data_IF_603646375466
#
_entry.id   IF_603646375466
#
_cell.length_a   1.000
_cell.length_b   1.000
_cell.length_c   1.000
_cell.angle_alpha   90.00
_cell.angle_beta   90.00
_cell.angle_gamma   90.00
#
_symmetry.space_group_name_H-M   'P 1'
#
loop_
_entity.id
_entity.type
_entity.pdbx_description
1 polymer ?
#
# COMPACT_ATOMS: atom_id res chain seq x y z
N UNK A 1 68.13 -16.21 -1.51
CA UNK A 1 66.83 -15.70 -2.46
C UNK A 1 65.40 -16.76 -2.26
N UNK A 2 65.99 -17.66 -1.87
CA UNK A 2 64.39 -18.29 -1.45
C UNK A 2 62.97 -17.62 -0.15
N UNK A 3 63.97 -16.83 0.60
CA UNK A 3 63.43 -16.29 1.67
C UNK A 3 62.57 -14.87 1.24
N UNK A 4 63.47 -14.24 0.11
CA UNK A 4 62.78 -12.61 -0.32
C UNK A 4 61.31 -13.24 -1.26
N UNK A 5 61.51 -13.92 -1.72
CA UNK A 5 60.53 -14.63 -2.97
C UNK A 5 59.13 -15.03 -2.19
N UNK A 6 59.25 -15.61 -0.88
CA UNK A 6 58.03 -16.19 -0.32
C UNK A 6 57.59 -14.63 0.46
N UNK A 7 58.38 -13.91 1.24
CA UNK A 7 57.86 -12.50 1.73
C UNK A 7 57.22 -11.31 0.69
N UNK A 8 57.77 -11.33 -0.12
CA UNK A 8 56.99 -10.82 -1.40
C UNK A 8 55.73 -11.40 -1.67
N UNK A 9 55.53 -12.91 -1.84
CA UNK A 9 54.20 -13.69 -2.27
C UNK A 9 52.92 -13.45 -0.75
N UNK A 10 53.89 -13.26 0.30
CA UNK A 10 52.67 -13.29 1.73
C UNK A 10 52.25 -11.37 1.25
N UNK A 11 52.94 -10.96 1.20
CA UNK A 11 52.44 -9.47 0.64
C UNK A 11 51.62 -9.25 -0.34
N UNK A 12 51.45 -9.49 -1.53
CA UNK A 12 51.21 -9.74 -2.65
C UNK A 12 49.54 -10.01 -2.10
N UNK A 13 49.75 -11.55 -1.47
CA UNK A 13 48.38 -12.27 -1.01
C UNK A 13 47.67 -11.25 -0.09
N UNK A 14 48.42 -10.65 0.59
CA UNK A 14 47.89 -9.80 1.91
C UNK A 14 47.44 -8.63 1.09
N UNK A 15 47.67 -8.20 0.00
CA UNK A 15 47.51 -7.02 -0.39
C UNK A 15 46.00 -7.39 -1.51
N UNK A 16 45.99 -8.31 -2.02
CA UNK A 16 44.75 -8.98 -2.69
C UNK A 16 43.67 -9.07 -1.84
N UNK A 17 43.78 -9.51 -0.62
CA UNK A 17 42.61 -9.88 0.09
C UNK A 17 42.49 -8.51 0.74
N UNK A 18 42.93 -7.53 1.20
CA UNK A 18 42.44 -6.04 1.55
C UNK A 18 41.59 -5.60 -0.02
N UNK A 19 42.65 -6.01 -0.91
CA UNK A 19 41.99 -5.09 -2.19
C UNK A 19 39.92 -5.75 -2.47
N UNK A 20 40.11 -7.33 -2.25
CA UNK A 20 38.94 -7.92 -2.15
C UNK A 20 37.88 -7.52 -0.86
N UNK A 21 38.31 -7.35 0.29
CA UNK A 21 37.55 -6.83 1.22
C UNK A 21 37.40 -5.42 0.81
N UNK A 22 38.21 -4.50 0.37
CA UNK A 22 37.89 -3.08 -0.10
C UNK A 22 36.63 -3.01 -1.58
N UNK A 23 36.49 -4.20 -2.01
CA UNK A 23 35.32 -3.51 -3.27
C UNK A 23 34.30 -3.86 -2.26
N UNK A 24 33.77 -3.19 -1.75
CA UNK A 24 32.55 -2.59 -1.38
C UNK A 24 31.36 -3.09 -2.46
N UNK A 25 30.43 -3.82 -2.21
CA UNK A 25 29.62 -4.76 -2.16
C UNK A 25 28.92 -3.48 -2.82
N UNK A 26 28.79 -3.41 -3.89
CA UNK A 26 27.76 -2.71 -5.31
C UNK A 26 26.38 -3.26 -5.09
N UNK A 27 25.52 -2.29 -4.73
CA UNK A 27 24.21 -2.62 -5.13
C UNK A 27 23.68 -3.69 -5.89
N UNK A 28 23.11 -4.74 -5.16
CA UNK A 28 23.09 -5.89 -6.24
C UNK A 28 21.49 -5.97 -7.10
N UNK A 29 20.27 -4.98 -6.22
CA UNK A 29 19.45 -4.33 -6.76
C UNK A 29 18.70 -2.85 -6.68
N UNK A 30 18.48 -2.59 -7.50
CA UNK A 30 17.51 -1.26 -6.73
C UNK A 30 16.41 -0.66 -5.55
N UNK A 31 16.28 0.04 -5.20
CA UNK A 31 15.28 0.02 -3.43
C UNK A 31 15.37 -1.00 -2.77
N UNK A 32 16.51 -1.52 -2.88
CA UNK A 32 16.88 -3.30 -2.04
C UNK A 32 16.99 -2.21 -0.69
N UNK A 33 17.29 -1.11 0.10
CA UNK A 33 17.07 -0.22 1.32
C UNK A 33 15.71 0.27 1.54
N UNK A 34 14.62 0.07 0.66
CA UNK A 34 13.27 0.66 0.47
C UNK A 34 12.93 2.35 -0.09
N UNK A 35 12.12 2.54 0.28
CA UNK A 35 11.76 3.28 -0.42
C UNK A 35 10.88 4.63 0.27
N UNK A 36 11.61 5.49 -0.34
CA UNK A 36 11.03 7.47 0.39
C UNK A 36 10.19 7.94 -0.05
N UNK A 37 9.48 8.65 1.11
CA UNK A 37 8.85 9.53 0.88
C UNK A 37 9.95 11.40 0.51
N UNK A 38 9.68 12.16 0.18
CA UNK A 38 10.62 13.35 -0.29
C UNK A 38 12.00 12.31 -0.57
N UNK A 39 12.36 13.29 -1.48
CA UNK A 39 14.24 13.20 -2.04
C UNK A 39 14.95 12.21 -0.69
N UNK A 40 15.38 11.73 -0.97
CA UNK A 40 16.87 10.92 -0.21
C UNK A 40 17.98 12.30 0.30
N UNK A 41 17.59 13.29 -0.48
CA UNK A 41 18.46 14.20 -0.22
C UNK A 41 18.17 15.45 1.06
N UNK A 42 16.83 15.24 1.06
CA UNK A 42 16.02 16.05 2.33
C UNK A 42 16.05 15.18 4.02
N UNK A 43 16.52 16.56 4.95
CA UNK A 43 16.85 16.01 5.91
C UNK A 43 15.42 15.10 6.58
N UNK A 44 14.53 15.45 6.08
CA UNK A 44 13.12 14.89 6.20
C UNK A 44 12.71 13.59 5.98
N UNK A 45 13.31 13.33 4.97
CA UNK A 45 12.84 11.96 4.24
C UNK A 45 12.51 10.47 5.46
N UNK A 46 11.53 9.80 5.30
CA UNK A 46 11.29 8.71 5.55
C UNK A 46 11.48 7.47 4.68
N UNK A 47 12.13 6.51 5.29
CA UNK A 47 12.18 5.36 4.61
C UNK A 47 10.97 4.24 5.09
N UNK A 48 10.65 3.64 3.90
CA UNK A 48 9.78 2.34 4.42
C UNK A 48 10.32 1.24 3.83
N UNK A 49 9.89 0.09 4.32
CA UNK A 49 11.36 -1.10 3.90
C UNK A 49 10.24 -2.15 3.40
N UNK A 50 9.09 -2.60 3.05
CA UNK A 50 7.95 -3.07 2.39
C UNK A 50 6.79 -2.58 2.06
N UNK A 51 6.76 -3.40 0.83
CA UNK A 51 5.68 -2.53 0.03
C UNK A 51 4.88 -3.93 -0.43
N UNK A 52 3.14 -3.30 -0.59
CA UNK A 52 2.16 -4.16 -1.08
C UNK A 52 1.46 -2.97 -2.72
N UNK A 53 1.37 -3.43 -3.74
CA UNK A 53 0.65 -2.61 -5.42
C UNK A 53 -0.29 -3.61 -5.52
N UNK A 54 -1.05 -2.97 -5.73
CA UNK A 54 -2.30 -3.89 -6.80
C UNK A 54 -2.59 -2.84 -7.71
N UNK A 55 -2.69 -3.29 -8.77
CA UNK A 55 -3.34 -2.36 -9.94
C UNK A 55 -4.61 -2.90 -10.37
N UNK A 56 -5.26 -2.89 -9.78
CA UNK A 56 -6.66 -3.27 -9.69
C UNK A 56 -7.58 -3.36 -11.09
N UNK A 57 -6.76 -2.04 -12.17
CA UNK A 57 -7.23 -2.61 -13.05
C UNK A 57 -7.19 -3.78 -14.06
N UNK A 58 -5.74 -4.40 -13.72
CA UNK A 58 -6.09 -5.91 -14.38
C UNK A 58 -6.00 -6.47 -13.29
N UNK A 59 -6.71 -6.91 -12.34
CA UNK A 59 -6.97 -8.65 -11.95
C UNK A 59 -8.33 -8.39 -12.17
N UNK A 60 -8.41 -9.36 -12.70
CA UNK A 60 -9.42 -10.44 -13.56
C UNK A 60 -10.39 -10.61 -12.52
N UNK A 61 -10.09 -11.18 -11.20
CA UNK A 61 -11.50 -12.02 -10.56
C UNK A 61 -10.20 -12.06 -8.85
N UNK A 62 -10.52 -10.74 -7.91
CA UNK A 62 -9.97 -10.84 -7.41
C UNK A 62 -10.20 -11.46 -5.61
N UNK A 63 -11.36 -12.38 -6.07
CA UNK A 63 -10.99 -14.14 -5.03
C UNK A 63 -9.67 -14.64 -5.25
N UNK A 64 -9.18 -15.01 -6.51
CA UNK A 64 -8.14 -15.27 -6.95
C UNK A 64 -6.69 -14.63 -6.32
N UNK A 65 -6.89 -13.46 -5.38
CA UNK A 65 -5.78 -12.41 -5.49
C UNK A 65 -5.53 -12.70 -4.22
N UNK A 66 -3.83 -12.87 -3.89
CA UNK A 66 -3.74 -13.65 -2.57
C UNK A 66 -2.96 -11.56 -1.42
N UNK A 67 -3.39 -10.81 -2.18
CA UNK A 67 -2.97 -9.33 -1.49
C UNK A 67 -4.31 -9.47 -0.39
N UNK A 68 -5.56 -9.34 -1.35
CA UNK A 68 -6.85 -9.00 -0.86
C UNK A 68 -7.65 -10.27 -0.02
N UNK A 69 -8.12 -10.21 0.86
CA UNK A 69 -9.45 -10.94 1.71
C UNK A 69 -10.86 -9.92 1.18
N UNK A 70 -11.79 -10.66 0.96
CA UNK A 70 -13.00 -10.09 0.51
C UNK A 70 -13.97 -10.77 1.67
N UNK A 71 -14.28 -9.86 2.54
CA UNK A 71 -14.81 -9.41 3.55
C UNK A 71 -16.73 -9.97 3.34
N UNK A 72 -17.13 -11.15 4.23
CA UNK A 72 -18.66 -11.84 4.73
C UNK A 72 -18.90 -11.40 5.61
N UNK A 73 -18.58 -10.08 6.31
CA UNK A 73 -19.25 -9.86 8.05
C UNK A 73 -20.75 -9.14 8.07
N UNK A 74 -21.61 -9.67 9.05
CA UNK A 74 -22.65 -9.53 9.49
C UNK A 74 -22.16 -8.02 10.80
N UNK A 75 -23.04 -6.78 10.92
CA UNK A 75 -23.15 -5.82 11.57
C UNK A 75 -24.60 -5.77 11.80
N UNK A 76 -24.97 -6.00 12.84
CA UNK A 76 -26.58 -5.88 13.31
C UNK A 76 -26.82 -4.10 13.61
N UNK A 77 -27.95 -3.98 13.81
CA UNK A 77 -28.00 -2.77 13.97
C UNK A 77 -28.09 -2.09 15.25
N UNK A 78 -27.30 -1.23 15.01
CA UNK A 78 -27.58 -0.17 16.56
C UNK A 78 -28.09 0.99 16.53
N UNK A 79 -28.56 0.97 17.28
CA UNK A 79 -29.66 2.36 17.36
C UNK A 79 -28.54 3.62 17.83
N UNK A 80 -27.68 3.60 18.22
CA UNK A 80 -26.41 4.66 18.29
C UNK A 80 -25.57 5.03 17.10
N UNK A 81 -25.94 3.68 16.35
CA UNK A 81 -24.86 3.67 14.50
C UNK A 81 -25.55 4.65 13.58
N UNK A 82 -27.10 4.68 13.18
CA UNK A 82 -27.52 4.20 12.35
C UNK A 82 -29.15 3.86 12.41
N UNK A 83 -29.96 3.99 11.25
CA UNK A 83 -31.38 3.46 11.32
C UNK A 83 -31.28 1.83 10.58
N UNK A 84 -29.95 1.80 9.59
CA UNK A 84 -30.04 0.16 9.68
C UNK A 84 -28.62 -0.79 9.72
N UNK A 85 -28.75 -1.99 9.74
CA UNK A 85 -27.56 -2.99 10.10
C UNK A 85 -26.51 -2.70 8.57
N UNK A 86 -25.68 -3.28 8.84
CA UNK A 86 -25.06 -3.96 7.50
C UNK A 86 -24.63 -5.48 6.89
N UNK A 87 -24.74 -5.89 6.09
CA UNK A 87 -23.92 -7.12 5.56
C UNK A 87 -23.06 -7.10 4.67
N UNK A 88 -21.86 -7.36 4.48
CA UNK A 88 -20.70 -7.91 3.46
C UNK A 88 -21.36 -8.84 2.59
N UNK A 89 -20.96 -8.68 1.50
CA UNK A 89 -21.07 -10.01 0.53
C UNK A 89 -20.57 -10.17 -0.17
N UNK A 90 -19.85 -11.17 -0.39
CA UNK A 90 -18.74 -11.40 -1.84
C UNK A 90 -19.61 -11.00 -3.20
N UNK A 91 -20.78 -10.95 -3.39
CA UNK A 91 -21.65 -10.05 -4.65
C UNK A 91 -21.14 -8.94 -5.40
N UNK A 92 -21.00 -8.29 -3.90
CA UNK A 92 -20.48 -6.80 -3.83
C UNK A 92 -19.31 -6.64 -4.23
N UNK A 93 -18.54 -7.40 -4.45
CA UNK A 93 -16.93 -7.22 -4.97
C UNK A 93 -16.66 -7.57 -6.17
N UNK A 94 -16.37 -6.16 -6.88
CA UNK A 94 -16.42 -7.08 -8.28
C UNK A 94 -15.48 -6.63 -9.70
N UNK A 95 -14.97 -7.59 -9.51
CA UNK A 95 -13.35 -7.17 -10.57
C UNK A 95 -13.94 -6.08 -12.11
N UNK A 96 -13.23 -5.28 -12.04
CA UNK A 96 -13.80 -4.57 -13.44
C UNK A 96 -12.53 -4.15 -14.29
N UNK A 97 -11.51 -5.02 -14.69
CA UNK A 97 -10.51 -5.50 -15.50
C UNK A 97 -10.63 -4.45 -16.90
N UNK A 98 -9.58 -3.56 -17.05
CA UNK A 98 -9.44 -2.95 -18.59
C UNK A 98 -9.70 -3.77 -19.47
N UNK A 99 -10.10 -3.48 -20.21
CA UNK A 99 -10.59 -4.27 -21.64
C UNK A 99 -9.19 -4.36 -22.70
N UNK A 100 -8.22 -3.30 -22.37
CA UNK A 100 -6.87 -3.10 -23.00
C UNK A 100 -5.79 -2.90 -22.31
N UNK A 101 -5.23 -3.86 -21.63
CA UNK A 101 -3.84 -3.75 -20.86
C UNK A 101 -2.68 -2.91 -21.01
N UNK A 102 -2.76 -2.48 -22.22
CA UNK A 102 -2.20 -1.77 -22.93
C UNK A 102 -1.88 0.19 -22.37
N UNK A 103 -3.02 0.30 -22.17
CA UNK A 103 -3.74 1.44 -21.75
C UNK A 103 -3.67 1.96 -20.20
N UNK A 104 -2.91 2.23 -19.54
CA UNK A 104 -3.21 2.96 -18.30
C UNK A 104 -4.80 3.45 -17.84
N UNK A 105 -5.76 3.77 -18.70
CA UNK A 105 -6.76 4.35 -18.87
C UNK A 105 -7.72 3.81 -19.60
N UNK A 106 -9.16 3.68 -19.36
CA UNK A 106 -9.88 3.36 -20.13
C UNK A 106 -11.05 2.37 -19.90
N UNK A 107 -11.85 1.93 -20.45
CA UNK A 107 -13.05 1.29 -19.88
C UNK A 107 -12.71 -0.31 -19.60
N UNK A 108 -13.31 -0.52 -18.33
CA UNK A 108 -13.16 -1.87 -18.14
C UNK A 108 -14.44 -2.92 -18.86
N UNK A 109 -14.23 -4.24 -18.85
CA UNK A 109 -14.62 -5.12 -19.11
C UNK A 109 -16.82 -4.95 -18.64
N UNK A 110 -16.78 -4.56 -17.78
CA UNK A 110 -17.92 -4.06 -17.55
C UNK A 110 -18.23 -2.70 -17.64
N UNK A 111 -18.02 -2.29 -18.48
CA UNK A 111 -18.16 -0.74 -18.58
C UNK A 111 -17.40 0.48 -18.16
N UNK A 112 -17.29 1.49 -17.92
CA UNK A 112 -16.25 2.52 -17.49
C UNK A 112 -15.64 2.54 -16.13
N UNK A 113 -15.11 3.08 -15.64
CA UNK A 113 -14.20 2.86 -14.47
C UNK A 113 -13.43 1.33 -14.12
N UNK A 114 -12.50 1.44 -14.88
CA UNK A 114 -11.49 0.46 -14.44
C UNK A 114 -11.05 0.27 -13.20
N UNK A 115 -11.30 -1.30 -12.82
CA UNK A 115 -10.54 -1.56 -10.94
C UNK A 115 -11.44 -2.26 -10.23
N UNK A 116 -11.22 -2.54 -8.91
CA UNK A 116 -12.23 -3.11 -8.32
C UNK A 116 -13.64 -2.61 -7.97
N UNK A 117 -14.54 -2.85 -8.16
CA UNK A 117 -15.59 -2.38 -7.69
C UNK A 117 -16.62 -2.57 -6.19
N UNK A 118 -17.16 -1.49 -5.09
CA UNK A 118 -17.53 -1.94 -4.08
C UNK A 118 -19.20 -1.42 -4.19
N UNK A 119 -19.60 -2.15 -3.76
CA UNK A 119 -21.12 -1.98 -4.47
C UNK A 119 -21.95 -1.80 -2.57
N UNK A 120 -22.84 -0.72 -2.55
CA UNK A 120 -23.95 -0.44 -1.80
C UNK A 120 -25.06 -0.62 -2.23
N UNK A 121 -25.93 -1.65 -1.86
CA UNK A 121 -27.12 -1.84 -2.84
C UNK A 121 -28.39 -0.82 -2.21
N UNK A 122 -29.32 -0.63 -3.22
CA UNK A 122 -30.27 0.19 -2.98
C UNK A 122 -30.99 0.03 -2.11
N UNK A 123 -31.58 0.71 -1.66
CA UNK A 123 -33.57 0.88 -1.01
C UNK A 123 -33.43 0.55 0.60
N UNK A 124 -34.56 0.42 0.59
CA UNK A 124 -34.71 0.13 2.47
C UNK A 124 -34.32 -1.60 2.58
N UNK A 125 -33.63 -1.93 3.27
CA UNK A 125 -33.36 -3.28 3.30
C UNK A 125 -34.52 -4.85 3.96
N UNK A 126 -34.79 -5.86 3.39
CA UNK A 126 -35.73 -6.28 3.67
C UNK A 126 -35.14 -7.23 4.96
N UNK A 127 -34.16 -7.77 5.41
CA UNK A 127 -33.86 -7.72 7.05
C UNK A 127 -32.91 -7.02 7.79
N UNK A 128 -33.34 -5.71 7.75
CA UNK A 128 -32.94 -4.30 8.23
C UNK A 128 -31.13 -3.99 8.08
N UNK A 129 -30.43 -4.97 6.91
CA UNK A 129 -29.14 -5.38 6.90
C UNK A 129 -28.92 -4.32 5.44
N UNK A 130 -28.23 -3.35 5.24
CA UNK A 130 -27.99 -2.71 3.75
C UNK A 130 -26.94 -3.91 3.79
N UNK A 131 -26.97 -4.12 2.71
CA UNK A 131 -25.81 -5.25 1.45
C UNK A 131 -24.83 -4.32 0.87
N UNK A 132 -23.48 -4.26 1.33
CA UNK A 132 -22.41 -3.62 1.40
C UNK A 132 -21.37 -4.42 0.56
N UNK A 133 -20.20 -4.01 0.40
CA UNK A 133 -19.32 -4.81 -0.15
C UNK A 133 -17.15 -4.24 0.89
N UNK A 134 -16.70 -5.29 1.28
CA UNK A 134 -15.46 -4.68 1.86
C UNK A 134 -14.37 -5.61 1.66
N UNK A 135 -13.21 -4.82 1.43
CA UNK A 135 -12.26 -5.72 1.51
C UNK A 135 -10.56 -5.37 2.15
N UNK A 136 -10.16 -6.04 2.53
CA UNK A 136 -8.21 -6.14 3.08
C UNK A 136 -7.67 -6.58 2.76
N UNK A 137 -6.41 -6.15 3.49
CA UNK A 137 -5.06 -6.57 2.59
C UNK A 137 -5.07 -7.41 3.57
N UNK A 138 -4.69 -8.90 2.69
CA UNK A 138 -4.20 -10.20 3.52
C UNK A 138 -3.18 -10.27 4.76
N UNK A 139 -1.97 -9.05 4.54
CA UNK A 139 -1.35 -8.73 5.40
C UNK A 139 -1.49 -7.65 6.57
N UNK A 140 -1.62 -8.64 8.18
CA UNK A 140 -2.26 -7.39 9.42
C UNK A 140 -0.58 -7.04 9.72
N UNK A 141 0.43 -6.86 8.88
CA UNK A 141 1.56 -6.21 9.91
C UNK A 141 2.07 -5.51 9.25
N UNK A 142 0.99 -4.17 8.57
CA UNK A 142 1.24 -2.62 8.07
C UNK A 142 1.22 -1.78 9.49
N UNK A 143 2.32 -1.01 10.02
CA UNK A 143 2.66 -0.38 10.80
C UNK A 143 3.40 1.00 10.56
N UNK A 144 3.38 2.02 10.05
CA UNK A 144 3.25 3.32 9.34
C UNK A 144 4.32 3.22 8.42
N UNK A 145 3.63 3.93 7.10
CA UNK A 145 3.76 4.15 5.96
C UNK A 145 3.16 5.43 5.15
N UNK A 146 3.22 5.37 4.07
CA UNK A 146 3.21 6.11 2.93
C UNK A 146 1.98 5.00 2.11
N UNK A 147 0.57 5.23 2.72
CA UNK A 147 -0.51 5.08 1.61
C UNK A 147 -1.16 5.39 0.88
N UNK A 148 -1.42 4.60 -0.05
CA UNK A 148 -2.31 5.56 -0.94
C UNK A 148 -3.40 4.77 -1.96
N UNK A 149 -4.09 5.31 -2.66
CA UNK A 149 -5.42 4.94 -3.47
C UNK A 149 -5.84 5.93 -4.36
N UNK A 150 -6.06 5.32 -5.58
CA UNK A 150 -6.62 5.75 -6.58
C UNK A 150 -8.14 5.77 -6.37
N UNK A 151 -9.00 6.44 -6.05
CA UNK A 151 -10.44 6.14 -6.15
C UNK A 151 -11.56 6.80 -6.79
N UNK A 152 -12.81 6.49 -7.41
CA UNK A 152 -13.66 7.44 -7.65
C UNK A 152 -14.79 6.79 -7.09
N UNK A 153 -15.79 8.40 -6.39
CA UNK A 153 -16.42 7.58 -5.54
C UNK A 153 -17.34 7.90 -6.04
N UNK A 154 -19.02 7.27 -5.60
CA UNK A 154 -20.23 7.10 -6.36
C UNK A 154 -20.47 8.68 -5.83
N UNK A 155 -21.55 8.68 -7.37
CA UNK A 155 -22.36 9.85 -7.22
C UNK A 155 -24.15 9.92 -6.97
N UNK A 156 -24.19 8.69 -6.64
CA UNK A 156 -25.73 8.08 -5.73
C UNK A 156 -25.37 8.60 -4.61
N UNK A 157 -26.27 9.30 -3.94
CA UNK A 157 -26.43 9.83 -2.68
C UNK A 157 -26.90 8.80 -1.82
N UNK A 158 -26.47 8.63 -0.48
CA UNK A 158 -26.66 7.48 0.68
C UNK A 158 -25.61 6.82 1.15
N UNK A 159 -24.56 7.00 0.79
CA UNK A 159 -23.28 6.38 1.02
C UNK A 159 -21.78 6.73 1.55
N UNK A 160 -21.13 6.50 2.73
CA UNK A 160 -19.86 6.11 2.72
C UNK A 160 -18.64 5.49 2.08
N UNK A 161 -18.34 5.76 0.97
CA UNK A 161 -16.81 5.41 0.66
C UNK A 161 -15.81 5.45 1.60
N UNK A 162 -14.85 4.62 1.96
CA UNK A 162 -14.03 4.24 3.14
C UNK A 162 -12.85 3.69 2.15
N UNK A 163 -11.44 4.37 2.57
CA UNK A 163 -10.29 4.22 2.73
C UNK A 163 -9.16 4.28 3.52
N UNK A 164 -9.09 3.04 4.82
CA UNK A 164 -8.62 3.16 5.68
C UNK A 164 -7.37 2.41 6.29
N UNK A 165 -6.80 2.55 7.44
CA UNK A 165 -6.09 1.59 7.86
C UNK A 165 -6.86 1.47 9.19
N UNK A 166 -6.69 0.04 9.46
CA UNK A 166 -7.74 -0.49 10.77
C UNK A 166 -6.66 -1.70 11.90
N UNK A 167 -6.64 -1.60 12.60
CA UNK A 167 -6.15 -2.32 13.92
C UNK A 167 -7.32 -2.88 14.92
N UNK A 168 -8.11 -1.81 15.48
CA UNK A 168 -9.11 -2.04 16.21
C UNK A 168 -10.18 -0.71 16.38
N UNK A 169 -11.08 -0.47 17.33
CA UNK A 169 -11.74 0.54 16.91
C UNK A 169 -11.81 1.94 17.96
N UNK A 170 -10.26 1.56 18.37
CA UNK A 170 -9.39 2.46 19.08
C UNK A 170 -7.88 2.84 18.53
N UNK A 171 -7.94 2.42 16.97
CA UNK A 171 -6.74 2.83 16.67
C UNK A 171 -6.95 2.48 14.47
N UNK A 172 -7.07 3.78 14.22
CA UNK A 172 -7.72 3.31 13.13
C UNK A 172 -7.77 4.96 12.39
N UNK A 173 -6.85 4.72 10.73
CA UNK A 173 -7.01 5.73 10.36
C UNK A 173 -7.60 6.16 8.51
N UNK A 174 -8.77 6.86 9.03
CA UNK A 174 -10.00 6.93 7.73
C UNK A 174 -9.67 8.41 6.79
N UNK A 175 -10.03 7.93 5.25
CA UNK A 175 -10.31 8.56 4.65
C UNK A 175 -11.55 8.31 4.14
N UNK A 176 -12.66 9.35 4.86
CA UNK A 176 -14.11 8.76 4.31
C UNK A 176 -14.87 9.91 3.39
N UNK A 177 -15.42 9.42 2.00
CA UNK A 177 -15.81 10.50 1.25
C UNK A 177 -17.46 9.83 1.22
N UNK A 178 -18.20 11.02 1.84
CA UNK A 178 -19.55 10.98 1.88
C UNK A 178 -20.25 11.60 0.42
N UNK A 179 -21.05 10.48 -0.19
CA UNK A 179 -21.65 11.04 -0.93
C UNK A 179 -22.94 12.65 -1.09
N UNK A 180 -23.40 12.49 0.19
CA UNK A 180 -23.91 13.80 0.33
C UNK A 180 -23.21 15.25 0.56
N UNK A 181 -21.83 14.87 0.74
CA UNK A 181 -21.04 16.33 0.63
C UNK A 181 -20.64 16.46 -1.10
N UNK A 182 -20.75 15.55 -1.71
CA UNK A 182 -20.75 16.07 -2.89
C UNK A 182 -21.31 17.15 -3.87
N UNK A 183 -20.79 17.93 -4.56
CA UNK A 183 -21.27 18.85 -4.90
C UNK A 183 -21.25 19.16 -6.54
N UNK A 184 -21.71 18.30 -7.37
CA UNK A 184 -21.99 18.32 -8.69
C UNK A 184 -22.33 19.94 -9.01
N UNK A 185 -22.57 20.34 -8.62
CA UNK A 185 -23.11 21.99 -9.44
C UNK A 185 -22.01 23.22 -9.29
N UNK A 186 -21.01 22.93 -8.70
CA UNK A 186 -19.79 23.60 -8.42
C UNK A 186 -18.14 22.48 -8.82
N UNK A 187 -18.64 21.56 -9.19
CA UNK A 187 -17.51 20.35 -9.09
C UNK A 187 -16.51 20.46 -7.68
N UNK A 188 -17.52 20.12 -6.91
CA UNK A 188 -16.33 20.23 -5.29
C UNK A 188 -16.91 19.50 -4.62
N UNK A 189 -16.30 18.57 -3.48
CA UNK A 189 -16.63 17.82 -2.62
C UNK A 189 -16.33 17.97 -0.96
N UNK A 190 -16.28 17.26 -0.24
CA UNK A 190 -15.47 17.07 0.76
C UNK A 190 -14.88 15.54 1.29
N UNK A 191 -14.16 15.48 1.49
CA UNK A 191 -13.14 14.30 2.33
C UNK A 191 -12.94 14.12 3.79
N UNK A 192 -13.59 13.23 5.06
CA UNK A 192 -13.79 13.11 6.39
C UNK A 192 -12.16 12.33 6.66
N UNK A 193 -11.78 13.22 7.67
CA UNK A 193 -10.26 12.28 7.72
C UNK A 193 -10.23 12.21 9.36
N UNK A 194 -10.27 11.00 9.53
CA UNK A 194 -10.71 10.77 10.97
C UNK A 194 -9.19 9.80 11.68
N UNK A 195 -8.72 10.09 12.82
CA UNK A 195 -8.55 8.71 13.43
C UNK A 195 -9.25 8.31 14.91
N UNK A 196 -9.96 7.46 14.87
CA UNK A 196 -10.35 6.86 15.88
C UNK A 196 -9.38 6.22 17.18
N UNK A 197 -10.13 6.71 18.13
CA UNK A 197 -8.83 6.85 19.26
C UNK A 197 -9.59 6.51 20.96
N UNK A 198 -8.87 5.87 21.83
CA UNK A 198 -9.42 6.29 23.04
C UNK A 198 -10.75 7.54 23.59
N UNK A 199 -10.22 8.03 23.10
CA UNK A 199 -11.22 9.73 23.15
C UNK A 199 -12.38 9.59 22.00
N UNK A 200 -12.47 9.23 20.63
CA UNK A 200 -13.50 8.84 20.15
C UNK A 200 -14.40 7.97 20.71
N UNK A 201 -13.88 6.48 21.40
CA UNK A 201 -14.91 6.17 22.20
C UNK A 201 -15.07 6.41 23.47
N UNK A 202 -14.90 7.12 24.08
CA UNK A 202 -15.05 7.85 25.34
C UNK A 202 -16.16 8.79 24.84
N UNK A 203 -16.23 9.32 23.76
CA UNK A 203 -16.91 9.87 22.72
C UNK A 203 -18.60 9.35 22.00
N UNK A 204 -18.91 8.03 22.39
CA UNK A 204 -19.63 7.15 21.89
C UNK A 204 -19.40 6.48 20.38
N UNK A 205 -17.97 6.72 19.94
CA UNK A 205 -17.39 6.26 18.57
C UNK A 205 -17.42 7.48 17.22
N UNK A 206 -18.09 8.40 18.45
CA UNK A 206 -17.82 9.65 17.41
C UNK A 206 -16.93 10.33 17.66
N UNK A 207 -15.86 10.62 16.54
CA UNK A 207 -14.73 11.54 16.72
C UNK A 207 -14.79 12.93 16.27
N UNK A 208 -15.85 13.42 15.64
CA UNK A 208 -16.19 14.58 15.21
C UNK A 208 -16.37 15.82 16.06
N UNK A 209 -15.97 15.55 17.60
CA UNK A 209 -15.73 16.13 18.73
C UNK A 209 -14.66 16.50 19.29
N UNK A 210 -13.42 15.25 18.58
CA UNK A 210 -12.17 15.57 19.27
C UNK A 210 -11.07 16.17 18.25
N UNK A 211 -10.05 16.25 18.74
CA UNK A 211 -9.08 16.81 17.82
C UNK A 211 -8.65 15.99 16.83
N UNK A 212 -8.89 14.48 16.33
CA UNK A 212 -8.32 13.84 15.20
C UNK A 212 -9.57 13.18 14.22
N UNK A 213 -10.21 14.49 14.00
CA UNK A 213 -11.57 14.78 12.36
C UNK A 213 -10.96 16.05 12.10
N UNK A 214 -11.35 16.04 11.03
CA UNK A 214 -11.38 17.09 9.97
C UNK A 214 -12.31 16.74 8.95
N UNK A 215 -12.96 17.46 8.40
CA UNK A 215 -14.12 17.72 7.09
C UNK A 215 -13.15 18.42 6.17
N UNK A 216 -12.57 18.21 5.32
CA UNK A 216 -11.50 19.09 4.03
C UNK A 216 -12.31 19.23 2.98
N UNK A 217 -12.34 20.26 2.78
CA UNK A 217 -13.12 20.85 1.34
C UNK A 217 -11.94 20.52 0.09
N UNK A 218 -12.94 19.89 -0.78
CA UNK A 218 -11.62 19.60 -1.74
C UNK A 218 -12.13 20.03 -2.81
N UNK A 219 -11.39 20.30 -3.92
CA UNK A 219 -11.36 21.19 -5.11
C UNK A 219 -12.09 20.91 -6.28
N UNK A 220 -12.32 19.56 -6.02
CA UNK A 220 -12.76 18.55 -7.18
C UNK A 220 -13.91 17.37 -6.58
N UNK A 221 -14.91 17.02 -7.45
CA UNK A 221 -15.83 16.28 -7.22
C UNK A 221 -15.09 15.09 -7.02
N UNK A 222 -15.50 14.62 -5.63
CA UNK A 222 -14.74 12.78 -5.84
C UNK A 222 -15.84 11.80 -6.92
N UNK A 223 -17.16 12.09 -7.63
CA UNK A 223 -17.49 11.42 -8.07
C UNK A 223 -17.51 11.44 -9.90
N UNK A 224 -16.70 12.66 -10.22
CA UNK A 224 -16.47 12.96 -11.80
C UNK A 224 -15.41 12.01 -12.00
N UNK A 225 -14.40 11.47 -11.69
CA UNK A 225 -13.17 11.27 -11.65
C UNK A 225 -12.69 10.19 -10.38
N UNK A 226 -11.07 9.34 -11.22
CA UNK A 226 -10.39 9.09 -10.35
C UNK A 226 -9.67 10.26 -9.35
N UNK A 227 -9.07 9.86 -8.33
CA UNK A 227 -8.34 10.71 -7.62
C UNK A 227 -7.45 9.91 -6.56
N UNK A 228 -6.25 10.59 -6.26
CA UNK A 228 -5.71 9.79 -5.30
C UNK A 228 -5.83 10.45 -3.75
N UNK A 229 -6.35 9.97 -3.30
CA UNK A 229 -6.00 9.76 -1.33
C UNK A 229 -5.00 9.41 -1.00
N UNK A 230 -4.01 10.08 0.22
CA UNK A 230 -3.09 9.63 0.78
C UNK A 230 -2.96 9.94 1.71
N UNK A 231 -2.11 8.74 3.08
CA UNK A 231 -1.58 9.72 4.20
C UNK A 231 -0.13 8.75 4.67
N UNK A 232 0.46 9.96 5.14
CA UNK A 232 2.00 9.70 5.11
C UNK A 232 1.95 9.75 6.98
N UNK A 233 2.07 8.11 7.25
CA UNK A 233 1.99 7.28 8.74
C UNK A 233 3.10 7.73 9.50
N UNK A 234 4.14 8.34 10.68
CA UNK A 234 4.83 7.94 11.09
C UNK A 234 4.44 7.86 12.81
N UNK A 235 5.21 7.57 13.46
CA UNK A 235 4.85 7.56 14.96
C UNK A 235 4.28 8.77 15.82
N UNK A 236 5.01 10.16 15.18
CA UNK A 236 4.87 11.58 15.39
C UNK A 236 3.41 11.81 15.06
N UNK A 237 2.99 11.58 13.46
CA UNK A 237 2.23 12.32 13.14
C UNK A 237 1.55 11.72 11.76
N UNK A 238 0.31 12.19 11.16
CA UNK A 238 -0.42 11.53 10.08
C UNK A 238 -0.40 12.47 9.02
N UNK A 239 0.13 12.63 7.90
CA UNK A 239 -0.14 13.91 6.95
C UNK A 239 -1.36 13.36 5.77
N UNK A 240 -2.35 13.97 5.68
CA UNK A 240 -3.37 13.33 4.52
C UNK A 240 -2.64 14.66 3.28
N UNK A 241 -3.06 13.73 2.33
CA UNK A 241 -3.01 13.80 0.98
C UNK A 241 -3.94 14.05 0.08
N UNK A 242 -4.65 14.49 -1.12
CA UNK A 242 -5.02 14.30 -1.88
C UNK A 242 -4.88 15.06 -3.19
N UNK A 243 -4.63 14.05 -3.99
CA UNK A 243 -3.90 14.35 -5.54
C UNK A 243 -2.68 15.02 -5.42
N UNK A 244 -1.97 14.16 -4.55
CA UNK A 244 -0.53 15.04 -4.07
C UNK A 244 -0.56 16.22 -3.25
N UNK A 245 -1.62 16.58 -3.09
CA UNK A 245 -2.03 18.14 -2.04
C UNK A 245 -2.34 17.86 -1.08
N UNK A 246 -1.22 18.11 0.02
CA UNK A 246 -1.31 18.39 1.56
C UNK A 246 -2.25 18.81 1.98
N UNK A 247 -3.79 18.36 2.88
CA UNK A 247 -4.70 18.67 3.22
C UNK A 247 -4.42 18.86 4.83
N UNK A 248 -4.25 17.85 5.46
CA UNK A 248 -3.80 18.07 6.69
C UNK A 248 -2.91 17.13 7.75
N UNK A 249 -1.94 17.57 8.46
CA UNK A 249 -1.70 16.69 10.07
C UNK A 249 -2.42 16.60 10.66
N UNK A 250 -2.56 15.44 10.97
CA UNK A 250 -2.64 14.87 12.85
C UNK A 250 -1.79 14.42 13.83
N UNK A 251 -1.44 14.91 15.00
CA UNK A 251 -0.53 14.90 15.56
C UNK A 251 -0.73 14.19 16.83
N UNK A 252 -2.03 14.56 17.19
CA UNK A 252 -2.88 13.25 18.56
C UNK A 252 -3.37 11.99 18.39
N UNK A 253 -3.31 11.23 19.39
CA UNK A 253 -3.86 9.53 19.26
C UNK A 253 -2.81 8.98 17.93
N UNK A 254 -1.69 8.82 17.91
CA UNK A 254 -0.90 8.20 16.69
C UNK A 254 -1.21 7.04 16.62
N UNK A 255 -1.77 5.78 16.06
CA UNK A 255 -2.05 4.64 16.09
C UNK A 255 -0.66 4.75 16.26
N UNK A 256 -0.16 2.82 16.82
CA UNK A 256 1.05 2.68 16.77
C UNK A 256 1.14 0.97 17.08
N UNK A 257 -0.16 0.20 16.90
CA UNK A 257 0.03 -1.15 16.45
C UNK A 257 -0.18 -1.21 15.04
N UNK A 258 -0.17 -2.39 14.36
CA UNK A 258 0.41 -3.01 13.22
C UNK A 258 -1.08 -3.62 12.69
N UNK A 259 -1.66 -3.25 11.48
CA UNK A 259 -2.95 -3.59 11.50
C UNK A 259 -3.02 -3.86 10.18
N UNK A 260 -4.12 -3.49 9.28
CA UNK A 260 -4.22 -3.94 7.64
C UNK A 260 -5.47 -2.92 7.29
N UNK A 261 -4.78 -3.06 5.56
CA UNK A 261 -5.66 -1.66 4.89
C UNK A 261 -6.84 -2.59 4.51
N UNK A 262 -7.85 -1.51 4.64
CA UNK A 262 -9.05 -1.80 3.86
C UNK A 262 -9.89 -0.77 3.08
N UNK A 263 -11.02 -1.15 1.97
CA UNK A 263 -12.06 -0.46 1.44
C UNK A 263 -13.02 -1.09 1.50
N UNK A 264 -13.93 -0.21 2.04
CA UNK A 264 -15.28 -0.16 2.20
C UNK A 264 -16.08 0.67 1.55
N UNK A 265 -17.74 0.45 0.88
CA UNK A 265 -18.43 1.17 0.40
C UNK A 265 -20.04 0.82 1.34
N UNK A 266 -20.36 1.61 1.68
CA UNK A 266 -21.37 1.62 3.04
C UNK A 266 -22.49 2.54 2.89
N UNK A 267 -23.67 1.97 4.19
CA UNK A 267 -24.74 2.86 4.54
C UNK A 267 -25.10 2.31 5.41
N UNK A 268 -25.49 3.09 6.60
CA UNK A 268 -26.64 2.55 7.49
C UNK A 268 -27.51 3.20 7.83
N UNK A 269 -27.57 4.71 7.21
CA UNK A 269 -28.72 5.75 7.30
C UNK A 269 -28.71 6.58 8.81
N UNK A 270 -27.37 6.67 8.97
CA UNK A 270 -27.08 7.57 10.12
C UNK A 270 -27.15 9.31 9.06
N UNK A 271 -28.17 10.56 9.95
CA UNK A 271 -28.32 11.36 9.04
C UNK A 271 -27.42 11.94 9.26
N UNK A 272 -26.02 12.26 9.86
CA UNK A 272 -24.74 12.97 10.16
C UNK A 272 -24.12 12.20 9.49
N UNK A 273 -24.34 11.14 8.95
CA UNK A 273 -22.94 10.53 8.15
C UNK A 273 -23.64 9.89 6.81
N UNK A 274 -23.78 8.62 6.30
CA UNK A 274 -23.91 7.78 5.40
C UNK A 274 -25.29 8.51 5.06
N UNK A 275 -26.67 9.14 5.36
CA UNK A 275 -27.36 9.53 4.86
C UNK A 275 -28.49 8.96 4.45
N UNK A 276 -28.36 7.43 3.74
CA UNK A 276 -28.61 6.61 3.06
C UNK A 276 -29.66 5.30 3.77
N UNK A 277 -29.60 4.55 3.29
CA UNK A 277 -29.54 3.59 2.01
C UNK A 277 -29.70 4.22 0.24
N UNK A 278 -28.99 4.20 -0.14
CA UNK A 278 -29.03 5.13 -1.79
C UNK A 278 -30.22 4.29 -2.41
N UNK A 279 -30.99 5.73 -2.91
CA UNK A 279 -32.21 5.05 -3.77
C UNK A 279 -32.27 3.97 -5.28
N UNK A 280 -30.53 4.06 -5.56
CA UNK A 280 -30.36 2.92 -6.37
C UNK A 280 -29.18 2.81 -5.67
N UNK A 281 -28.45 1.59 -6.85
CA UNK A 281 -27.31 0.85 -6.19
C UNK A 281 -25.68 1.82 -6.96
N UNK A 282 -25.26 1.28 -5.51
CA UNK A 282 -23.81 2.75 -6.10
C UNK A 282 -22.82 1.84 -5.67
N UNK A 283 -21.89 2.45 -6.41
CA UNK A 283 -20.44 2.00 -6.30
C UNK A 283 -19.48 2.64 -6.23
N UNK A 284 -18.66 2.44 -5.51
CA UNK A 284 -17.19 3.09 -5.01
C UNK A 284 -16.18 2.41 -6.15
N UNK A 285 -15.33 2.84 -6.77
CA UNK A 285 -14.35 2.11 -7.90
C UNK A 285 -12.45 2.36 -7.39
N UNK A 286 -12.26 1.41 -7.11
CA UNK A 286 -10.58 1.30 -6.63
C UNK A 286 -9.65 1.18 -7.75
N UNK A 287 -9.05 2.01 -8.09
CA UNK A 287 -8.00 1.75 -9.53
C UNK A 287 -6.75 0.62 -9.22
N UNK A 288 -6.47 1.56 -7.73
CA UNK A 288 -4.80 1.23 -7.42
C UNK A 288 -4.95 1.12 -5.65
N UNK A 289 -3.66 0.48 -5.12
CA UNK A 289 -3.71 0.55 -4.12
C UNK A 289 -2.15 0.64 -3.91
N UNK A 290 -1.44 0.88 -3.48
CA UNK A 290 0.07 1.35 -3.15
C UNK A 290 0.11 1.74 -1.50
N UNK A 291 1.38 1.13 -1.00
CA UNK A 291 1.62 0.93 0.31
C UNK A 291 3.01 0.31 0.48
N UNK A 292 3.90 1.65 1.04
CA UNK A 292 4.74 1.86 1.46
C UNK A 292 5.49 1.81 3.11
N UNK A 293 5.66 0.54 3.38
CA UNK A 293 5.44 0.38 5.02
C UNK A 293 6.59 0.09 5.78
N UNK A 294 6.80 0.08 7.16
CA UNK A 294 7.41 -0.64 7.75
C UNK A 294 7.10 -1.82 8.31
N UNK A 295 7.09 -2.89 8.33
CA UNK A 295 6.11 -4.46 9.01
C UNK A 295 6.56 -4.51 10.01
N UNK A 296 5.59 -5.32 10.70
CA UNK A 296 6.04 -5.49 12.54
C UNK A 296 6.40 -7.36 12.54
N UNK A 297 5.73 -7.53 11.26
CA UNK A 297 6.26 -9.30 11.40
C UNK A 297 8.24 -9.66 11.40
N UNK A 298 8.77 -10.14 12.52
CA UNK A 298 10.11 -10.64 12.57
C UNK A 298 10.94 -11.30 11.20
N UNK A 299 10.07 -11.89 10.67
CA UNK A 299 10.92 -12.72 9.07
C UNK A 299 10.88 -11.55 8.32
N UNK A 300 10.05 -10.61 8.32
CA UNK A 300 10.08 -9.20 7.20
C UNK A 300 11.74 -8.73 7.26
N UNK A 301 11.26 -8.28 8.87
CA UNK A 301 12.52 -7.44 9.28
C UNK A 301 13.93 -8.15 9.08
N UNK A 302 13.83 -9.51 9.42
CA UNK A 302 15.10 -10.12 9.18
C UNK A 302 15.48 -10.24 7.22
N UNK A 303 14.42 -10.42 6.63
CA UNK A 303 14.33 -10.07 5.07
C UNK A 303 15.04 -8.83 4.74
N UNK A 304 14.54 -8.07 5.07
CA UNK A 304 15.23 -6.47 4.90
C UNK A 304 16.66 -5.84 5.18
N UNK A 305 17.21 -6.67 6.88
CA UNK A 305 18.25 -6.60 7.19
C UNK A 305 19.15 -7.34 6.40
N UNK A 306 18.81 -8.96 5.45
CA UNK A 306 19.51 -9.29 4.83
C UNK A 306 19.97 -9.27 3.68
N UNK A 307 18.48 -8.37 3.02
CA UNK A 307 18.41 -7.58 1.49
C UNK A 307 19.82 -5.99 1.87
N UNK A 308 19.01 -5.13 3.11
CA UNK A 308 20.14 -4.23 2.77
C UNK A 308 21.33 -4.26 4.09
N UNK A 309 22.66 -4.96 3.86
CA UNK A 309 23.68 -5.16 4.79
C UNK A 309 24.03 -3.65 5.11
N UNK A 310 24.35 -3.05 4.31
CA UNK A 310 24.81 -1.48 4.08
C UNK A 310 23.53 -0.41 2.95
N UNK A 311 23.53 0.96 3.69
CA UNK A 311 22.95 1.85 2.73
C UNK A 311 23.93 2.29 1.80
N UNK A 312 24.69 1.70 0.76
CA UNK A 312 25.76 1.97 0.23
C UNK A 312 25.84 1.83 -1.15
N UNK A 313 25.02 2.81 -1.71
CA UNK A 313 24.76 2.77 -3.16
C UNK A 313 23.42 4.18 -3.73
N UNK A 314 23.98 4.43 -4.60
CA UNK A 314 23.11 5.44 -5.31
C UNK A 314 21.78 5.27 -5.46
N UNK A 315 21.37 4.06 -5.90
CA UNK A 315 19.75 3.79 -5.78
C UNK A 315 19.22 2.76 -4.78
N UNK A 316 20.28 2.05 -3.48
CA UNK A 316 20.21 1.30 -2.55
C UNK A 316 18.57 1.95 -2.13
N UNK A 317 18.13 3.06 -1.58
CA UNK A 317 16.89 3.73 -1.16
C UNK A 317 16.17 4.36 -2.98
N UNK A 318 14.81 4.08 -2.79
CA UNK A 318 14.40 4.76 -3.98
C UNK A 318 13.06 5.83 -4.03
N UNK A 319 13.12 7.05 -4.12
CA UNK A 319 11.92 8.09 -3.70
C UNK A 319 10.58 7.25 -4.74
N UNK A 320 9.35 7.28 -3.64
CA UNK A 320 8.12 7.25 -3.78
C UNK A 320 8.25 8.18 -4.85
N UNK A 321 7.52 8.39 -6.24
CA UNK A 321 7.17 9.18 -7.25
C UNK A 321 5.50 10.06 -6.43
N UNK A 322 5.55 11.30 -6.43
CA UNK A 322 4.43 11.99 -6.55
C UNK A 322 3.21 11.80 -7.53
N UNK A 323 2.15 11.37 -6.90
CA UNK A 323 0.92 11.98 -8.00
C UNK A 323 0.99 12.39 -9.19
N UNK A 324 0.42 12.26 -10.44
CA UNK A 324 0.91 13.17 -11.78
C UNK A 324 -0.47 13.13 -12.75
N UNK A 325 -1.67 12.38 -12.19
CA UNK A 325 -2.51 11.62 -13.28
C UNK A 325 -2.37 11.22 -14.71
N UNK A 326 -0.99 11.14 -15.05
CA UNK A 326 -0.86 10.72 -16.11
C UNK A 326 -0.72 9.30 -16.07
N UNK A 327 0.06 8.84 -15.15
CA UNK A 327 0.18 7.01 -15.29
C UNK A 327 0.77 7.30 -13.75
N UNK A 328 0.00 6.53 -12.77
CA UNK A 328 1.01 5.64 -11.94
C UNK A 328 2.36 4.69 -11.59
N UNK A 329 3.35 4.95 -10.65
CA UNK A 329 4.59 4.28 -10.76
C UNK A 329 4.43 3.10 -9.88
N UNK A 330 4.29 1.66 -10.59
CA UNK A 330 4.56 0.60 -9.97
C UNK A 330 6.35 0.16 -9.54
N UNK A 331 6.84 -0.01 -8.62
CA UNK A 331 8.09 -0.45 -8.69
C UNK A 331 8.45 -1.72 -8.64
N UNK A 332 7.19 -2.94 -8.60
CA UNK A 332 6.99 -4.11 -8.82
C UNK A 332 6.48 -4.28 -10.37
N UNK A 333 6.76 -3.28 -11.23
CA UNK A 333 6.70 -3.49 -12.74
C UNK A 333 7.86 -3.26 -12.93
N UNK A 334 8.94 -2.31 -12.61
CA UNK A 334 10.18 -1.75 -12.52
C UNK A 334 11.38 -3.17 -12.51
N UNK A 335 12.05 -3.05 -13.46
CA UNK A 335 13.32 -3.87 -13.62
C UNK A 335 14.17 -3.72 -12.04
N UNK A 336 14.80 -4.95 -11.17
CA UNK A 336 15.28 -5.11 -10.24
C UNK A 336 15.13 -3.97 -8.95
N UNK A 337 13.86 -3.36 -8.89
CA UNK A 337 13.22 -2.60 -8.14
C UNK A 337 12.98 -3.08 -6.92
N UNK A 338 12.23 -4.64 -7.17
CA UNK A 338 11.15 -5.08 -5.70
C UNK A 338 12.14 -6.17 -5.43
N UNK A 339 13.52 -6.47 -5.84
CA UNK A 339 14.19 -8.27 -6.05
C UNK A 339 13.97 -8.02 -4.20
N UNK A 340 14.10 -9.74 -3.86
CA UNK A 340 13.45 -10.28 -2.76
C UNK A 340 12.98 -9.79 -1.98
N UNK A 341 11.78 -8.40 -2.25
CA UNK A 341 10.68 -8.38 -1.96
C UNK A 341 9.69 -8.98 -1.56
N UNK A 342 8.49 -9.08 -0.17
CA UNK A 342 7.36 -9.60 -0.23
C UNK A 342 6.46 -9.43 -0.95
N UNK A 343 6.52 -9.33 -1.97
CA UNK A 343 5.48 -8.74 -2.52
C UNK A 343 4.12 -9.55 -2.64
N UNK A 344 2.92 -8.86 -2.47
CA UNK A 344 1.26 -9.81 -2.60
C UNK A 344 0.99 -9.63 -3.84
N UNK A 345 1.75 -10.35 -4.84
CA UNK A 345 1.63 -10.01 -6.59
C UNK A 345 0.35 -10.39 -7.09
N UNK A 346 -0.65 -9.63 -6.81
CA UNK A 346 -2.01 -9.34 -7.50
C UNK A 346 -2.34 -10.20 -8.60
N UNK A 347 -1.18 -10.47 -9.59
CA UNK A 347 -1.44 -11.47 -11.09
C UNK A 347 -0.81 -12.68 -10.90
N UNK A 348 -1.66 -13.90 -11.00
CA UNK A 348 -0.69 -15.31 -11.10
C UNK A 348 -0.23 -15.61 -12.56
N UNK A 349 0.34 -14.29 -13.15
CA UNK A 349 0.99 -14.75 -14.70
C UNK A 349 2.27 -13.74 -14.81
N UNK A 350 3.07 -14.04 -13.85
CA UNK A 350 4.56 -13.88 -13.70
C UNK A 350 4.88 -15.01 -13.88
N UNK A 351 5.50 -16.10 -14.69
CA UNK A 351 5.74 -17.53 -14.67
C UNK A 351 7.17 -16.98 -14.43
N UNK A 352 7.34 -16.55 -13.18
CA UNK A 352 9.03 -16.35 -12.43
C UNK A 352 9.40 -18.13 -12.83
N UNK A 353 9.84 -18.36 -13.95
CA UNK A 353 10.58 -19.69 -14.51
C UNK A 353 11.80 -19.68 -13.69
N UNK A 354 11.71 -20.57 -12.36
CA UNK A 354 12.34 -20.77 -11.15
C UNK A 354 13.31 -20.69 -11.50
N UNK A 355 14.68 -19.46 -11.07
CA UNK A 355 15.94 -19.42 -11.52
C UNK A 355 16.15 -20.58 -10.07
N UNK A 356 16.64 -21.53 -10.36
CA UNK A 356 17.56 -22.76 -9.68
C UNK A 356 18.50 -22.12 -9.57
N UNK A 357 18.70 -21.72 -8.24
CA UNK A 357 19.64 -21.26 -7.44
C UNK A 357 20.99 -21.95 -7.87
N UNK A 358 21.82 -21.44 -9.14
CA UNK A 358 22.80 -21.83 -8.98
C UNK A 358 23.38 -20.65 -8.06
N UNK A 359 23.81 -21.04 -6.79
CA UNK A 359 24.74 -20.43 -5.95
C UNK A 359 25.73 -20.31 -6.24
N UNK A 360 26.67 -19.15 -5.75
CA UNK A 360 28.08 -18.74 -6.42
C UNK A 360 29.10 -19.84 -5.94
N UNK A 361 29.35 -20.55 -6.89
CA UNK A 361 30.09 -21.28 -6.83
C UNK A 361 31.69 -20.39 -6.06
N UNK A 362 32.01 -21.25 -4.51
CA UNK A 362 32.88 -20.21 -4.29
C UNK A 362 34.21 -19.89 -4.96
N UNK A 363 34.57 -18.70 -5.79
CA UNK A 363 35.50 -18.66 -6.56
C UNK A 363 36.68 -18.69 -5.82
N UNK A 364 36.73 -18.72 -4.40
CA UNK A 364 37.77 -19.28 -3.70
C UNK A 364 38.61 -20.33 -4.20
N UNK A 365 37.89 -21.47 -4.73
CA UNK A 365 37.70 -22.78 -4.79
C UNK A 365 38.92 -23.07 -6.15
N UNK A 366 38.60 -21.90 -6.99
CA UNK A 366 39.26 -22.45 -8.64
C UNK A 366 41.10 -20.83 -8.36
N UNK A 367 40.85 -20.41 -7.08
CA UNK A 367 42.25 -20.08 -6.74
C UNK A 367 43.08 -20.82 -6.11
N UNK A 368 42.40 -22.02 -5.41
CA UNK A 368 43.55 -23.13 -5.02
C UNK A 368 44.27 -24.05 -5.81
N UNK A 369 43.30 -24.72 -7.10
CA UNK A 369 44.11 -24.87 -7.85
C UNK A 369 44.89 -24.50 -8.97
N UNK A 370 44.74 -23.46 -9.36
CA UNK A 370 45.95 -22.64 -9.73
C UNK A 370 47.27 -22.26 -8.59
N UNK A 371 47.31 -22.51 -7.37
CA UNK A 371 48.19 -22.49 -6.65
C UNK A 371 49.19 -24.07 -6.35
N UNK A 372 47.95 -24.82 -6.76
CA UNK A 372 48.35 -26.45 -6.58
C UNK A 372 49.08 -27.03 -7.80
N UNK A 373 49.19 -26.25 -8.67
CA UNK A 373 49.96 -26.39 -10.16
C UNK A 373 51.22 -25.84 -9.88
N UNK A 374 51.67 -24.95 -9.19
CA UNK A 374 52.89 -24.68 -9.25
C UNK A 374 53.93 -25.46 -8.77
N UNK A 375 53.42 -26.53 -7.72
CA UNK A 375 54.04 -27.47 -7.00
C UNK A 375 54.87 -28.93 -7.49
N UNK A 376 54.07 -28.91 -9.13
CA UNK A 376 54.98 -30.12 -9.96
C UNK A 376 55.40 -30.00 -10.82
N UNK A 377 56.01 -28.79 -11.18
CA UNK A 377 57.16 -28.60 -11.67
C UNK A 377 58.05 -27.49 -11.09
N UNK A 378 59.20 -28.03 -10.48
CA UNK A 378 60.32 -27.29 -9.61
C UNK A 378 60.89 -28.15 -8.49
#
# INVERSE_FOLDING_TARGET
>A
MYSIMVDNWLKYMLLTLIAASLLSTSALADCECGYSVNATSDPEHIVYTDIIETNFRTVQNLSYNDAWEIQTSEFPYDPTSGQYGRIDELRNVISNPLIENSTWSGSGTLGPDAGVQIWTRAGIPTNNLVPMGEIRTSRSDILYGSIRALIKATSTNGTCGAFFWYYNDTQEIDNEILSRQNNPGNNTGAVNLILQSLASEAAGYNAAETPTFDTYPLPFNPADGFHEYRFDWTPEKISFYADGKWLRDMTQNIPDNAGRGYFNHWSNGNPSWSGGPPNVDAKMTVAYFLAYFNSSNPARLSDYKSRCPSVAGTHSICTIPEYNSTQPFFFTEQKNMTNNQTNASGDATSNDSGSVMVGPLPQCMMLLIFLAGLFAVL
#
